data_IF_915586185464
#
_entry.id   IF_915586185464
#
_cell.length_a   1.000
_cell.length_b   1.000
_cell.length_c   1.000
_cell.angle_alpha   90.00
_cell.angle_beta   90.00
_cell.angle_gamma   90.00
#
_symmetry.space_group_name_H-M   'P 1'
#
loop_
_entity.id
_entity.type
_entity.pdbx_description
1 polymer ?
#
# COMPACT_ATOMS: atom_id res chain seq x y z
N UNK A 1 -48.05 4.50 -4.25
CA UNK A 1 -47.19 3.91 -4.45
C UNK A 1 -46.34 4.94 -5.82
N UNK A 2 -44.76 5.10 -6.00
CA UNK A 2 -44.21 5.33 -7.13
C UNK A 2 -43.28 4.43 -7.90
N UNK A 3 -44.27 4.74 -9.31
CA UNK A 3 -43.60 2.80 -10.05
C UNK A 3 -42.82 3.94 -10.89
N UNK A 4 -41.25 3.95 -11.45
CA UNK A 4 -40.37 4.12 -11.99
C UNK A 4 -40.36 3.13 -13.12
N UNK A 5 -40.03 4.17 -14.30
CA UNK A 5 -40.30 3.71 -16.03
C UNK A 5 -38.23 2.87 -16.34
N UNK A 6 -38.14 2.23 -16.37
CA UNK A 6 -36.40 1.90 -16.42
C UNK A 6 -35.71 2.35 -16.69
N UNK A 7 -36.77 3.49 -18.51
CA UNK A 7 -35.91 4.07 -19.92
C UNK A 7 -34.90 5.12 -19.27
N UNK A 8 -36.68 5.67 -18.29
CA UNK A 8 -36.03 7.10 -17.36
C UNK A 8 -34.92 6.82 -16.13
N UNK A 9 -34.53 6.09 -15.72
CA UNK A 9 -34.37 5.79 -14.53
C UNK A 9 -32.28 5.35 -14.76
N UNK A 10 -31.44 5.89 -14.37
CA UNK A 10 -29.88 5.71 -14.69
C UNK A 10 -29.51 5.27 -12.97
N UNK A 11 -28.80 3.76 -12.70
CA UNK A 11 -27.99 3.51 -11.87
C UNK A 11 -27.02 4.25 -11.56
N UNK A 12 -26.87 5.53 -10.47
CA UNK A 12 -25.90 5.93 -10.23
C UNK A 12 -25.09 4.96 -8.88
N UNK A 13 -24.18 5.66 -9.05
CA UNK A 13 -22.64 4.69 -8.05
C UNK A 13 -21.84 4.25 -9.18
N UNK A 14 -20.75 3.57 -8.18
CA UNK A 14 -19.40 2.70 -8.92
C UNK A 14 -19.31 1.51 -8.95
N UNK A 15 -20.60 1.01 -8.40
CA UNK A 15 -20.57 -0.61 -8.05
C UNK A 15 -19.80 -1.73 -9.39
N UNK A 16 -19.88 -1.36 -10.66
CA UNK A 16 -19.55 -2.36 -11.68
C UNK A 16 -18.24 -1.79 -12.10
N UNK A 17 -17.45 -0.46 -11.48
CA UNK A 17 -16.42 0.20 -12.30
C UNK A 17 -15.22 -0.44 -10.87
N UNK A 18 -16.12 -0.95 -10.00
CA UNK A 18 -14.57 -1.71 -8.93
C UNK A 18 -13.66 -3.06 -9.76
N UNK A 19 -14.71 -3.25 -10.08
CA UNK A 19 -14.18 -4.75 -10.84
C UNK A 19 -13.27 -4.00 -12.15
N UNK A 20 -13.27 -3.52 -12.63
CA UNK A 20 -12.62 -2.52 -13.97
C UNK A 20 -11.52 -1.70 -13.31
N UNK A 21 -10.20 -2.56 -12.60
CA UNK A 21 -9.40 -1.72 -12.33
C UNK A 21 -8.74 -0.28 -13.52
N UNK A 22 -8.82 -0.48 -14.41
CA UNK A 22 -8.89 0.34 -16.29
C UNK A 22 -9.72 1.63 -15.93
N UNK A 23 -11.23 1.12 -15.82
CA UNK A 23 -12.16 2.47 -15.63
C UNK A 23 -11.92 3.03 -14.47
N UNK A 24 -11.57 2.67 -12.99
CA UNK A 24 -11.45 2.97 -11.88
C UNK A 24 -9.92 4.26 -12.19
N UNK A 25 -9.23 4.03 -12.44
CA UNK A 25 -8.20 4.67 -12.76
C UNK A 25 -8.18 6.01 -14.22
N UNK A 26 -9.26 5.62 -15.02
CA UNK A 26 -9.55 7.02 -15.58
C UNK A 26 -10.73 7.72 -14.88
N UNK A 27 -11.62 7.63 -13.71
CA UNK A 27 -12.40 8.15 -13.13
C UNK A 27 -11.45 8.59 -11.75
N UNK A 28 -10.70 8.06 -10.90
CA UNK A 28 -9.69 8.31 -10.56
C UNK A 28 -8.63 9.45 -10.71
N UNK A 29 -8.45 9.75 -12.26
CA UNK A 29 -7.75 10.83 -12.88
C UNK A 29 -8.12 12.27 -12.73
N UNK A 30 -9.63 11.93 -12.99
CA UNK A 30 -10.72 12.79 -12.86
C UNK A 30 -10.78 13.47 -11.55
N UNK A 31 -10.85 12.31 -10.90
CA UNK A 31 -11.17 12.73 -9.07
C UNK A 31 -9.95 13.36 -8.49
N UNK A 32 -8.86 12.76 -8.47
CA UNK A 32 -7.77 13.23 -8.09
C UNK A 32 -7.41 14.79 -8.04
N UNK A 33 -7.68 15.83 -7.86
CA UNK A 33 -7.42 17.30 -7.85
C UNK A 33 -5.87 17.47 -6.88
N UNK A 34 -5.93 18.33 -7.43
CA UNK A 34 -4.00 18.79 -6.87
C UNK A 34 -4.55 20.01 -5.71
N UNK A 35 -4.04 20.40 -4.62
CA UNK A 35 -4.83 21.52 -3.80
C UNK A 35 -4.90 22.84 -3.97
N UNK A 36 -4.53 23.16 -5.24
CA UNK A 36 -4.27 24.48 -6.13
C UNK A 36 -5.61 24.69 -6.59
N UNK A 37 -5.78 23.75 -7.44
CA UNK A 37 -7.05 23.19 -8.77
C UNK A 37 -8.63 23.14 -7.39
N UNK A 38 -8.38 22.33 -6.20
CA UNK A 38 -9.38 21.70 -5.34
C UNK A 38 -9.57 23.53 -4.82
N UNK A 39 -8.63 24.73 -4.20
CA UNK A 39 -8.65 25.58 -3.89
C UNK A 39 -9.39 26.54 -5.19
N UNK A 40 -8.84 26.61 -6.42
CA UNK A 40 -9.47 27.04 -7.62
C UNK A 40 -10.98 26.79 -7.51
N UNK A 41 -11.55 25.52 -7.56
CA UNK A 41 -12.86 25.43 -7.32
C UNK A 41 -13.72 25.44 -6.01
N UNK A 42 -13.06 25.72 -4.64
CA UNK A 42 -13.80 26.33 -3.63
C UNK A 42 -14.03 27.54 -3.79
N UNK A 43 -12.93 28.57 -4.35
CA UNK A 43 -13.12 29.67 -4.43
C UNK A 43 -13.99 29.81 -5.36
N UNK A 44 -13.99 29.76 -6.78
CA UNK A 44 -14.92 29.87 -7.67
C UNK A 44 -16.37 29.20 -7.41
N UNK A 45 -16.36 28.58 -6.37
CA UNK A 45 -17.97 27.83 -5.71
C UNK A 45 -18.73 28.89 -4.70
N UNK A 46 -17.55 29.76 -3.87
CA UNK A 46 -17.48 30.92 -2.94
C UNK A 46 -18.41 32.10 -3.55
N UNK A 47 -17.55 32.97 -5.04
CA UNK A 47 -18.07 33.62 -5.47
C UNK A 47 -19.31 33.35 -6.85
N UNK A 48 -19.79 31.89 -6.97
CA UNK A 48 -20.77 31.95 -7.94
C UNK A 48 -21.82 31.76 -6.31
N UNK A 49 -21.71 31.23 -5.02
CA UNK A 49 -23.36 31.28 -4.21
C UNK A 49 -23.04 32.78 -4.13
N UNK A 50 -22.03 33.77 -3.85
CA UNK A 50 -22.42 34.67 -3.31
C UNK A 50 -22.93 35.82 -4.79
N UNK A 51 -22.45 35.21 -5.80
CA UNK A 51 -23.22 36.75 -6.90
C UNK A 51 -24.70 36.15 -7.44
N UNK A 52 -24.91 34.83 -6.91
CA UNK A 52 -26.36 34.84 -7.30
C UNK A 52 -27.53 35.54 -6.26
N UNK A 53 -28.18 35.83 -6.76
CA UNK A 53 -29.00 37.06 -5.82
C UNK A 53 -30.09 36.25 -4.84
N UNK A 54 -30.74 35.12 -5.05
CA UNK A 54 -31.40 34.12 -4.38
C UNK A 54 -30.66 33.33 -3.19
N UNK A 55 -29.71 33.09 -3.92
CA UNK A 55 -28.49 32.54 -2.45
C UNK A 55 -28.20 33.14 -1.55
N UNK A 56 -27.69 34.44 -1.88
CA UNK A 56 -27.03 35.44 -0.89
C UNK A 56 -28.51 36.21 -0.52
N UNK A 57 -29.77 36.44 -1.29
CA UNK A 57 -30.89 36.62 -0.08
C UNK A 57 -31.11 35.88 1.08
N UNK A 58 -31.60 34.39 0.26
CA UNK A 58 -31.64 33.61 1.53
C UNK A 58 -30.84 33.69 2.85
N UNK A 59 -29.31 33.24 2.49
CA UNK A 59 -28.51 33.54 3.51
C UNK A 59 -28.43 35.28 3.89
N UNK A 60 -28.63 35.80 3.84
CA UNK A 60 -29.20 37.23 4.42
C UNK A 60 -30.36 37.06 5.46
N UNK A 61 -31.59 36.46 4.64
CA UNK A 61 -32.31 36.25 5.84
C UNK A 61 -31.98 35.83 7.07
N UNK A 62 -31.26 34.59 7.26
CA UNK A 62 -30.56 33.56 7.69
C UNK A 62 -29.50 34.80 8.64
N UNK A 63 -29.44 36.14 8.67
CA UNK A 63 -28.24 36.86 9.42
C UNK A 63 -26.81 35.61 8.47
N UNK A 64 -26.63 35.00 7.58
CA UNK A 64 -25.87 34.63 7.75
C UNK A 64 -24.47 35.21 6.47
N UNK A 65 -23.33 35.16 6.43
CA UNK A 65 -22.87 35.75 5.74
C UNK A 65 -20.98 34.73 5.44
N UNK A 66 -21.08 34.63 3.85
CA UNK A 66 -19.83 33.67 3.32
C UNK A 66 -18.64 34.91 3.48
N UNK A 67 -18.26 34.07 3.89
CA UNK A 67 -16.54 34.26 3.69
C UNK A 67 -16.20 34.36 2.48
N UNK A 68 -14.82 34.90 1.75
CA UNK A 68 -14.04 35.47 0.60
C UNK A 68 -13.71 34.32 0.08
N UNK A 69 -12.43 33.77 1.38
CA UNK A 69 -11.57 33.03 1.37
C UNK A 69 -11.93 31.60 2.53
N UNK A 70 -10.93 30.64 2.39
CA UNK A 70 -11.37 29.25 3.39
C UNK A 70 -10.72 29.95 4.50
N UNK A 71 -11.23 29.47 5.35
CA UNK A 71 -10.58 29.79 6.90
C UNK A 71 -8.84 29.20 6.76
N UNK A 72 -7.63 29.95 7.23
CA UNK A 72 -6.30 29.33 7.39
C UNK A 72 -6.00 28.83 8.73
N UNK A 73 -5.77 27.83 8.93
CA UNK A 73 -5.32 27.34 10.27
C UNK A 73 -3.26 27.61 10.27
N UNK A 74 -3.04 28.13 11.35
CA UNK A 74 -1.59 28.51 11.54
C UNK A 74 -1.18 27.24 11.96
N UNK A 75 -0.24 26.28 11.73
CA UNK A 75 0.69 25.65 11.67
C UNK A 75 1.85 26.24 12.62
N UNK A 76 2.18 25.07 13.99
CA UNK A 76 3.38 25.52 14.76
C UNK A 76 3.95 24.27 14.82
N UNK A 77 5.95 24.43 14.75
CA UNK A 77 6.21 22.89 14.59
C UNK A 77 6.06 22.59 15.94
N UNK A 78 5.64 21.10 16.74
CA UNK A 78 6.38 20.82 18.05
C UNK A 78 7.81 20.75 17.98
N UNK A 79 7.92 20.76 19.40
CA UNK A 79 8.89 20.38 19.89
C UNK A 79 9.13 18.87 19.98
N UNK A 80 10.42 18.29 19.87
CA UNK A 80 10.51 16.85 20.49
C UNK A 80 10.12 16.50 21.49
N UNK A 81 9.53 15.49 22.10
CA UNK A 81 8.71 14.68 23.39
C UNK A 81 10.18 15.23 24.67
N UNK A 82 9.36 15.68 25.41
CA UNK A 82 8.03 15.50 26.28
C UNK A 82 7.45 16.75 25.72
N UNK A 83 6.36 16.82 25.83
CA UNK A 83 5.28 18.00 25.52
C UNK A 83 4.82 18.67 26.77
N UNK A 84 5.29 20.39 27.00
CA UNK A 84 4.93 21.03 28.09
C UNK A 84 3.04 20.61 28.10
N UNK A 85 2.64 20.79 29.42
CA UNK A 85 1.88 20.89 30.14
C UNK A 85 0.71 21.69 29.52
N UNK A 86 -0.57 21.23 28.97
CA UNK A 86 -0.95 22.45 28.18
C UNK A 86 -1.71 24.14 28.87
N UNK A 87 -0.61 25.13 28.81
CA UNK A 87 -1.43 26.21 29.51
C UNK A 87 -3.13 26.78 29.04
N UNK A 88 -4.01 26.12 29.64
CA UNK A 88 -5.24 27.00 29.43
C UNK A 88 -4.77 28.36 29.91
N UNK A 89 -4.82 29.10 29.01
CA UNK A 89 -5.17 30.97 28.93
C UNK A 89 -6.67 30.59 29.21
N UNK A 90 -7.41 30.88 30.09
CA UNK A 90 -8.73 31.02 30.40
C UNK A 90 -8.65 33.15 30.31
N UNK A 91 -8.78 33.29 29.15
CA UNK A 91 -9.22 34.49 29.54
C UNK A 91 -10.59 34.91 28.42
N UNK A 92 -11.40 34.82 28.45
CA UNK A 92 -12.35 35.56 27.59
C UNK A 92 -12.47 36.61 26.60
N UNK A 93 -12.27 36.33 25.17
CA UNK A 93 -12.63 37.33 24.22
C UNK A 93 -12.78 36.17 23.05
N UNK A 94 -14.05 37.15 22.44
CA UNK A 94 -15.06 36.35 21.32
C UNK A 94 -14.00 36.47 20.06
N UNK A 95 -13.05 35.80 20.01
CA UNK A 95 -12.23 34.92 19.06
C UNK A 95 -13.13 34.40 18.30
N UNK A 96 -13.34 34.37 16.95
CA UNK A 96 -13.42 33.06 16.16
C UNK A 96 -12.24 32.35 16.35
N UNK A 97 -13.23 30.93 16.04
CA UNK A 97 -12.26 30.10 16.86
C UNK A 97 -11.28 29.67 16.62
N UNK A 98 -9.92 30.19 17.14
CA UNK A 98 -8.84 29.99 16.37
C UNK A 98 -7.76 28.35 16.36
N UNK A 99 -8.22 27.62 15.61
CA UNK A 99 -7.77 26.49 14.94
C UNK A 99 -6.36 26.90 15.15
N UNK A 100 -5.07 25.85 16.08
CA UNK A 100 -3.94 25.69 15.82
C UNK A 100 -3.16 24.73 15.47
N UNK A 101 -2.71 24.33 14.43
CA UNK A 101 -2.06 23.65 13.83
C UNK A 101 -0.98 22.95 14.33
N UNK A 102 -0.45 21.70 14.44
CA UNK A 102 0.92 21.43 15.07
C UNK A 102 1.56 20.42 14.05
N UNK A 103 2.64 20.94 13.66
CA UNK A 103 3.52 19.83 12.94
C UNK A 103 4.45 19.05 13.74
N UNK A 104 4.14 17.79 12.97
CA UNK A 104 4.33 16.59 14.05
C UNK A 104 6.52 16.72 13.42
N UNK A 105 7.21 15.80 14.23
CA UNK A 105 9.02 16.07 14.40
C UNK A 105 8.81 15.06 13.36
N UNK A 106 10.04 14.51 12.38
CA UNK A 106 9.92 13.68 11.47
C UNK A 106 10.65 12.26 12.83
N UNK A 107 10.21 11.49 12.58
CA UNK A 107 10.43 9.99 13.35
C UNK A 107 11.77 9.34 12.83
N UNK A 108 12.23 8.79 13.93
CA UNK A 108 13.88 8.44 13.63
C UNK A 108 13.43 6.89 13.35
N UNK A 109 13.51 6.09 12.17
CA UNK A 109 13.46 4.66 11.46
C UNK A 109 15.05 3.93 12.34
N UNK A 110 14.62 2.64 12.80
CA UNK A 110 15.29 2.29 13.42
C UNK A 110 15.45 0.42 12.70
N UNK A 111 16.83 0.49 12.12
CA UNK A 111 17.38 -0.81 11.59
C UNK A 111 18.39 -1.56 12.78
N UNK A 112 18.48 -2.31 12.75
CA UNK A 112 19.21 -3.30 13.36
C UNK A 112 21.05 -2.75 14.05
N UNK A 113 21.56 -2.00 13.20
CA UNK A 113 22.94 -1.89 13.27
C UNK A 113 23.16 -0.09 12.66
N UNK A 114 22.11 0.22 12.61
CA UNK A 114 21.50 2.12 12.33
C UNK A 114 20.54 2.45 12.85
N UNK A 115 20.09 3.36 12.69
CA UNK A 115 19.02 4.44 12.43
C UNK A 115 19.32 5.90 11.51
N UNK A 116 18.21 6.09 11.29
CA UNK A 116 18.35 7.52 10.38
C UNK A 116 17.02 8.64 10.63
N UNK A 117 16.88 9.70 9.87
CA UNK A 117 15.63 9.92 9.48
C UNK A 117 15.48 10.01 8.03
N UNK A 118 13.90 9.93 7.65
CA UNK A 118 13.66 9.87 6.59
C UNK A 118 14.15 10.80 5.59
N UNK A 119 14.10 11.12 4.43
CA UNK A 119 13.67 12.47 3.75
C UNK A 119 12.67 13.25 3.24
N UNK A 120 13.01 14.02 3.24
CA UNK A 120 11.71 14.87 3.19
C UNK A 120 10.35 14.71 2.22
N UNK A 121 10.34 13.42 1.53
CA UNK A 121 9.70 12.63 0.43
C UNK A 121 8.95 11.48 1.49
N UNK A 122 9.73 11.62 2.71
CA UNK A 122 9.10 10.53 3.77
C UNK A 122 9.19 8.83 3.05
N UNK A 123 9.93 9.02 1.67
CA UNK A 123 10.56 7.45 1.51
C UNK A 123 11.59 7.07 1.67
N UNK A 124 11.63 5.76 2.64
CA UNK A 124 12.62 5.24 3.16
C UNK A 124 13.47 3.82 2.45
N UNK A 125 12.42 3.85 1.16
CA UNK A 125 12.65 2.05 0.71
C UNK A 125 14.04 1.39 0.42
N UNK A 126 15.08 2.50 0.25
CA UNK A 126 16.16 2.15 -0.70
C UNK A 126 17.00 2.04 0.34
N UNK A 127 16.63 2.65 2.02
CA UNK A 127 18.03 2.56 2.79
C UNK A 127 17.45 0.70 3.44
N UNK A 128 16.21 0.97 3.86
CA UNK A 128 15.90 -0.64 4.33
C UNK A 128 16.35 -1.97 3.20
N UNK A 129 16.52 -1.59 2.39
CA UNK A 129 17.17 -2.39 1.05
C UNK A 129 18.78 -2.61 0.75
N UNK A 130 19.09 -1.98 1.96
CA UNK A 130 20.47 -1.74 1.93
C UNK A 130 21.31 -2.25 2.94
N UNK A 131 20.75 -2.44 3.99
CA UNK A 131 21.03 -2.72 5.21
C UNK A 131 20.37 -3.83 6.20
N UNK A 132 20.91 -4.08 7.53
CA UNK A 132 20.28 -5.26 7.53
C UNK A 132 18.84 -5.00 8.27
N UNK A 133 17.53 -5.61 8.53
CA UNK A 133 16.38 -6.03 9.23
C UNK A 133 17.11 -5.95 10.47
N UNK A 134 15.88 -5.45 11.79
CA UNK A 134 16.05 -5.54 12.98
C UNK A 134 15.78 -7.27 13.36
N UNK A 135 15.03 -7.73 12.80
CA UNK A 135 15.11 -8.88 12.74
C UNK A 135 14.63 -9.66 11.35
N UNK A 136 16.04 -10.75 11.37
CA UNK A 136 16.12 -11.58 9.56
C UNK A 136 15.94 -13.01 10.29
N UNK A 137 14.76 -13.66 9.22
CA UNK A 137 14.95 -15.04 9.25
C UNK A 137 15.12 -15.54 8.21
N UNK A 138 16.35 -16.28 8.55
CA UNK A 138 16.93 -17.45 7.24
C UNK A 138 15.75 -18.47 6.39
N UNK A 139 16.05 -18.20 4.86
CA UNK A 139 15.17 -19.49 4.76
C UNK A 139 15.73 -20.46 4.23
N UNK A 140 15.86 -21.53 4.72
CA UNK A 140 16.24 -22.98 4.16
C UNK A 140 15.36 -23.80 3.78
N UNK A 141 14.30 -24.20 3.62
CA UNK A 141 13.44 -25.03 3.12
C UNK A 141 12.38 -24.59 2.53
N UNK A 142 12.01 -24.11 1.20
CA UNK A 142 11.00 -23.50 0.58
C UNK A 142 11.11 -24.06 -0.73
N UNK A 143 9.51 -23.54 -1.59
CA UNK A 143 9.52 -24.27 -2.46
C UNK A 143 8.71 -23.01 -3.33
N UNK A 144 9.36 -23.26 -5.03
CA UNK A 144 9.13 -22.11 -5.92
C UNK A 144 8.52 -23.30 -7.08
N UNK A 145 7.32 -22.74 -7.06
CA UNK A 145 6.14 -23.12 -8.05
C UNK A 145 5.99 -22.17 -9.60
N UNK A 146 5.96 -22.75 -11.03
CA UNK A 146 5.90 -21.74 -11.61
C UNK A 146 5.54 -22.45 -12.99
N UNK A 147 4.80 -22.22 -13.94
CA UNK A 147 4.40 -22.67 -15.04
C UNK A 147 5.99 -22.96 -16.64
N UNK A 148 6.05 -23.86 -17.14
CA UNK A 148 7.32 -24.15 -17.69
C UNK A 148 7.43 -23.05 -18.81
N UNK A 149 6.27 -22.04 -18.84
CA UNK A 149 6.96 -20.83 -19.84
C UNK A 149 7.17 -19.48 -19.50
N UNK A 150 6.81 -19.48 -18.26
CA UNK A 150 8.19 -18.86 -17.29
C UNK A 150 9.05 -19.19 -16.15
N UNK A 151 9.91 -20.02 -17.13
CA UNK A 151 10.97 -20.64 -16.66
C UNK A 151 12.26 -19.82 -16.12
N UNK A 152 12.33 -18.78 -17.38
CA UNK A 152 12.93 -17.84 -17.85
C UNK A 152 12.98 -16.75 -16.67
N UNK A 153 11.71 -16.55 -16.12
CA UNK A 153 11.57 -15.31 -15.56
C UNK A 153 11.94 -15.97 -13.87
N UNK A 154 11.85 -17.70 -13.73
CA UNK A 154 11.73 -18.00 -12.45
C UNK A 154 13.64 -17.81 -12.12
N UNK A 155 14.01 -18.47 -13.04
CA UNK A 155 15.93 -18.30 -13.54
C UNK A 155 16.48 -16.73 -12.64
N UNK A 156 15.68 -15.61 -13.31
CA UNK A 156 16.18 -14.35 -13.11
C UNK A 156 15.76 -14.04 -11.91
N UNK A 157 14.50 -14.26 -11.28
CA UNK A 157 14.57 -14.41 -9.90
C UNK A 157 15.38 -14.60 -9.06
N UNK A 158 15.58 -16.06 -9.28
CA UNK A 158 16.60 -16.67 -8.37
C UNK A 158 18.08 -15.93 -8.16
N UNK A 159 18.43 -16.08 -9.61
CA UNK A 159 19.62 -15.05 -9.94
C UNK A 159 19.70 -13.43 -8.57
N UNK A 160 18.73 -13.01 -8.89
CA UNK A 160 18.63 -11.82 -8.42
C UNK A 160 18.72 -12.05 -6.87
N UNK A 161 17.84 -13.14 -6.19
CA UNK A 161 17.42 -13.24 -4.86
C UNK A 161 18.88 -13.73 -4.37
N UNK A 162 19.51 -14.40 -4.54
CA UNK A 162 20.94 -14.65 -4.46
C UNK A 162 22.10 -13.54 -4.80
N UNK A 163 21.34 -12.18 -5.61
CA UNK A 163 22.92 -11.22 -5.58
C UNK A 163 22.15 -10.11 -4.41
N UNK A 164 20.67 -10.19 -3.85
CA UNK A 164 19.88 -9.19 -3.09
C UNK A 164 19.89 -9.41 -1.66
N UNK A 165 19.86 -10.71 -1.53
CA UNK A 165 19.93 -11.95 0.24
C UNK A 165 21.18 -11.46 1.17
N UNK A 166 21.86 -11.10 0.45
CA UNK A 166 23.43 -10.73 1.29
C UNK A 166 23.58 -9.09 1.89
N UNK A 167 23.13 -8.55 1.45
CA UNK A 167 23.15 -7.24 1.77
C UNK A 167 22.23 -6.81 3.24
N UNK A 168 20.82 -7.48 2.83
CA UNK A 168 19.80 -7.90 4.04
C UNK A 168 20.14 -8.77 5.18
N UNK A 169 21.41 -9.25 4.93
CA UNK A 169 21.84 -9.84 6.02
C UNK A 169 21.07 -11.27 6.06
N UNK A 170 20.56 -11.86 4.82
CA UNK A 170 19.25 -13.14 4.85
C UNK A 170 19.71 -13.99 4.32
N UNK A 171 20.01 -15.12 4.92
CA UNK A 171 20.44 -16.55 4.32
C UNK A 171 19.31 -17.10 3.24
N UNK A 172 19.25 -17.40 2.03
CA UNK A 172 18.34 -18.00 1.25
C UNK A 172 19.12 -19.33 0.73
N UNK A 173 18.59 -20.36 1.34
CA UNK A 173 18.84 -21.52 0.60
C UNK A 173 17.94 -21.75 -0.56
N UNK A 174 18.28 -23.08 -1.49
CA UNK A 174 18.03 -23.54 -2.77
C UNK A 174 16.57 -24.17 -2.82
N UNK A 175 15.87 -23.82 -3.75
CA UNK A 175 14.20 -24.17 -2.80
C UNK A 175 14.08 -25.09 -3.56
N UNK A 176 12.96 -25.79 -3.48
CA UNK A 176 12.21 -27.25 -4.23
C UNK A 176 11.81 -26.60 -5.34
N UNK A 177 12.34 -26.80 -6.85
CA UNK A 177 11.51 -26.10 -7.95
C UNK A 177 10.35 -27.33 -8.24
N UNK A 178 9.27 -26.48 -9.10
CA UNK A 178 8.43 -27.21 -9.27
C UNK A 178 7.60 -26.77 -10.35
N UNK A 179 8.15 -27.17 -11.46
CA UNK A 179 7.68 -26.61 -13.20
C UNK A 179 6.47 -27.46 -13.17
N UNK A 180 5.31 -26.67 -13.81
CA UNK A 180 4.24 -26.78 -13.75
C UNK A 180 3.89 -26.92 -15.85
N UNK A 181 2.95 -27.91 -15.86
CA UNK A 181 2.67 -28.31 -17.34
C UNK A 181 1.81 -27.13 -17.96
N UNK A 182 1.08 -26.49 -17.56
CA UNK A 182 -0.27 -25.24 -17.70
C UNK A 182 -0.51 -24.53 -16.50
N UNK A 183 -1.08 -23.19 -16.88
CA UNK A 183 -1.22 -22.53 -15.80
C UNK A 183 -2.64 -22.47 -15.02
N UNK A 184 -3.41 -23.69 -14.97
CA UNK A 184 -4.70 -24.15 -14.75
C UNK A 184 -4.73 -24.30 -13.37
N UNK A 185 -5.79 -23.20 -12.60
CA UNK A 185 -6.12 -23.63 -10.73
C UNK A 185 -5.76 -24.89 -10.47
N UNK A 186 -6.39 -25.79 -10.99
CA UNK A 186 -5.89 -27.85 -10.65
C UNK A 186 -4.97 -27.76 -10.49
N UNK A 187 -3.50 -27.55 -11.73
CA UNK A 187 -2.65 -27.88 -11.85
C UNK A 187 -2.15 -26.90 -10.73
N UNK A 188 -1.91 -26.36 -10.23
CA UNK A 188 -1.51 -25.38 -9.15
C UNK A 188 -1.67 -25.63 -8.40
N UNK A 189 -2.89 -26.17 -7.59
CA UNK A 189 -3.42 -26.74 -6.64
C UNK A 189 -2.84 -27.91 -6.22
N UNK A 190 -2.84 -28.52 -7.07
CA UNK A 190 -2.43 -30.55 -6.98
C UNK A 190 -0.83 -29.91 -7.03
N UNK A 191 -0.09 -29.86 -7.39
CA UNK A 191 1.36 -29.11 -6.88
C UNK A 191 1.83 -28.79 -5.64
N UNK A 192 0.86 -28.10 -5.46
CA UNK A 192 1.04 -27.36 -3.79
C UNK A 192 0.95 -28.21 -2.66
N UNK A 193 -0.58 -29.15 -2.97
CA UNK A 193 -0.84 -29.54 -2.02
C UNK A 193 0.32 -31.64 -2.30
N UNK A 194 1.15 -31.70 -3.51
CA UNK A 194 1.64 -32.56 -3.76
C UNK A 194 3.22 -32.39 -2.76
N UNK A 195 3.97 -31.15 -2.98
CA UNK A 195 4.64 -30.45 -2.40
C UNK A 195 4.66 -30.17 -0.44
N UNK A 196 3.39 -29.56 -0.29
CA UNK A 196 3.46 -29.75 1.37
C UNK A 196 3.30 -31.35 1.95
N UNK A 197 2.15 -31.84 1.09
CA UNK A 197 2.06 -33.67 1.56
C UNK A 197 3.80 -34.11 1.84
N UNK A 198 4.95 -34.12 1.46
CA UNK A 198 6.08 -34.46 1.35
C UNK A 198 6.08 -33.91 3.43
N UNK A 199 7.36 -35.11 3.75
CA UNK A 199 7.48 -34.89 5.17
C UNK A 199 8.56 -33.79 5.79
N UNK A 200 8.70 -33.43 4.54
CA UNK A 200 9.23 -31.79 5.34
C UNK A 200 9.01 -30.83 5.57
N UNK A 201 9.24 -29.79 6.87
CA UNK A 201 8.24 -28.80 6.75
C UNK A 201 8.61 -27.84 6.39
N UNK A 202 8.10 -26.91 5.09
CA UNK A 202 8.11 -26.01 4.25
C UNK A 202 7.72 -24.82 5.12
N UNK A 203 8.76 -23.76 4.74
CA UNK A 203 8.76 -22.65 5.66
C UNK A 203 7.77 -21.69 4.83
N UNK A 204 7.88 -21.95 3.23
CA UNK A 204 7.25 -20.42 2.53
C UNK A 204 7.03 -21.51 1.05
N UNK A 205 6.13 -20.97 0.66
CA UNK A 205 5.64 -21.35 -0.91
C UNK A 205 5.71 -19.70 -1.66
N UNK A 206 6.41 -19.82 -2.76
CA UNK A 206 6.61 -18.88 -3.87
C UNK A 206 6.05 -19.53 -5.23
N UNK A 207 4.80 -18.79 -5.36
CA UNK A 207 4.43 -18.93 -7.02
C UNK A 207 4.79 -17.92 -7.52
N UNK A 208 4.85 -18.38 -9.05
CA UNK A 208 4.81 -17.12 -9.76
C UNK A 208 3.48 -17.42 -10.79
N UNK A 209 2.74 -16.57 -11.12
CA UNK A 209 1.50 -16.40 -11.96
C UNK A 209 1.51 -15.90 -13.13
N UNK A 210 0.74 -16.06 -14.25
CA UNK A 210 0.41 -15.23 -15.56
C UNK A 210 -0.06 -13.63 -14.69
N UNK A 211 0.24 -12.90 -15.32
CA UNK A 211 -0.21 -11.59 -15.36
C UNK A 211 -1.97 -11.70 -15.74
N UNK A 212 -2.44 -10.88 -15.04
CA UNK A 212 -3.98 -10.68 -15.29
C UNK A 212 -5.23 -12.09 -14.85
N UNK A 213 -4.41 -12.86 -13.77
CA UNK A 213 -4.92 -14.24 -13.53
C UNK A 213 -5.51 -13.87 -11.68
N UNK A 214 -6.06 -12.95 -11.50
CA UNK A 214 -6.74 -13.45 -9.76
C UNK A 214 -7.49 -14.50 -9.76
N UNK A 215 -7.81 -15.05 -10.23
CA UNK A 215 -8.78 -16.48 -9.87
C UNK A 215 -7.99 -17.21 -9.08
N UNK A 216 -6.19 -17.66 -10.01
CA UNK A 216 -5.07 -18.30 -9.23
C UNK A 216 -5.09 -18.06 -8.18
N UNK A 217 -4.67 -16.39 -8.06
CA UNK A 217 -3.91 -15.76 -7.09
C UNK A 217 -5.06 -16.15 -5.65
N UNK A 218 -6.26 -15.97 -6.07
CA UNK A 218 -7.81 -15.96 -4.49
C UNK A 218 -7.41 -18.10 -4.74
N UNK A 219 -7.42 -18.95 -5.46
CA UNK A 219 -6.86 -20.14 -5.07
C UNK A 219 -6.12 -20.68 -4.69
N UNK A 220 -4.80 -19.95 -5.29
CA UNK A 220 -3.43 -20.26 -4.14
C UNK A 220 -3.98 -19.91 -2.74
N UNK A 221 -4.04 -18.66 -2.46
CA UNK A 221 -4.75 -17.77 -1.07
C UNK A 221 -5.50 -18.40 -0.23
N UNK A 222 -6.86 -18.91 -1.23
CA UNK A 222 -7.40 -20.14 -0.23
C UNK A 222 -7.24 -21.19 0.03
N UNK A 223 -6.14 -21.79 -0.76
CA UNK A 223 -5.67 -23.21 -0.57
C UNK A 223 -4.64 -22.98 0.74
N UNK A 224 -3.41 -22.18 1.10
CA UNK A 224 -2.75 -21.98 1.87
C UNK A 224 -3.16 -21.21 3.12
N UNK A 225 -4.31 -20.96 2.99
CA UNK A 225 -4.51 -20.14 4.60
C UNK A 225 -5.74 -20.88 5.05
N UNK A 226 -6.71 -21.63 4.57
CA UNK A 226 -7.94 -22.56 4.68
C UNK A 226 -7.87 -24.16 4.50
N UNK A 227 -6.93 -24.63 3.95
CA UNK A 227 -6.39 -26.12 3.69
C UNK A 227 -5.36 -26.74 4.27
N UNK A 228 -3.88 -25.91 3.57
CA UNK A 228 -2.82 -25.94 3.96
C UNK A 228 -2.11 -24.80 4.73
N UNK A 229 -2.38 -24.56 5.80
CA UNK A 229 -1.94 -23.56 6.08
C UNK A 229 0.19 -23.55 6.27
N UNK A 230 0.57 -22.53 5.12
CA UNK A 230 1.68 -21.95 5.41
C UNK A 230 1.72 -20.46 4.29
N UNK A 231 3.08 -20.03 4.85
CA UNK A 231 3.27 -18.36 4.34
C UNK A 231 3.57 -18.65 3.01
N UNK A 232 2.45 -18.07 1.88
CA UNK A 232 2.70 -17.66 0.75
C UNK A 232 2.79 -16.79 0.08
N UNK A 233 3.46 -16.55 -1.07
CA UNK A 233 4.23 -15.43 -2.12
C UNK A 233 3.65 -15.36 -3.15
N UNK A 234 2.81 -14.78 -3.77
CA UNK A 234 2.53 -14.79 -5.06
C UNK A 234 3.15 -13.81 -5.72
N UNK A 235 3.85 -14.08 -6.58
CA UNK A 235 4.38 -12.35 -7.79
C UNK A 235 3.68 -13.17 -9.46
N UNK A 236 3.56 -11.41 -9.93
CA UNK A 236 2.58 -11.89 -10.85
C UNK A 236 3.89 -11.72 -11.73
N UNK A 237 3.72 -12.06 -12.99
CA UNK A 237 4.93 -12.36 -14.44
C UNK A 237 5.04 -11.06 -14.88
N UNK A 238 4.09 -10.11 -15.18
CA UNK A 238 4.20 -8.59 -15.25
C UNK A 238 5.10 -7.91 -14.66
N UNK A 239 5.42 -8.01 -13.00
CA UNK A 239 6.04 -7.64 -12.41
C UNK A 239 7.43 -7.44 -12.61
N UNK A 240 7.98 -9.43 -13.20
CA UNK A 240 8.85 -9.67 -13.15
C UNK A 240 9.51 -9.27 -14.79
N UNK A 241 8.53 -9.07 -15.21
CA UNK A 241 8.73 -8.95 -17.33
C UNK A 241 9.52 -7.40 -17.27
N UNK A 242 10.67 -7.18 -17.67
CA UNK A 242 11.18 -5.89 -18.18
C UNK A 242 12.76 -5.66 -17.76
N UNK A 243 13.37 -4.57 -17.29
CA UNK A 243 15.01 -4.55 -17.05
C UNK A 243 15.28 -5.09 -15.65
N UNK A 244 16.67 -5.73 -15.54
CA UNK A 244 17.25 -6.30 -15.27
C UNK A 244 16.65 -5.30 -13.57
N UNK A 245 17.18 -3.99 -13.43
CA UNK A 245 17.01 -2.85 -12.55
C UNK A 245 15.69 -2.73 -11.80
N UNK A 246 14.56 -3.08 -12.87
CA UNK A 246 12.91 -3.55 -12.26
C UNK A 246 12.75 -5.04 -11.52
N UNK A 247 13.41 -5.98 -12.16
CA UNK A 247 13.60 -7.21 -11.27
C UNK A 247 14.42 -7.31 -9.92
N UNK A 248 15.61 -6.60 -10.00
CA UNK A 248 15.96 -6.70 -8.61
C UNK A 248 15.31 -5.38 -7.62
N UNK A 249 14.91 -4.73 -7.41
CA UNK A 249 13.89 -3.85 -7.01
C UNK A 249 12.51 -4.65 -6.75
N UNK A 250 11.98 -5.82 -7.81
CA UNK A 250 10.89 -6.57 -7.10
C UNK A 250 11.55 -7.42 -6.06
N UNK A 251 12.56 -8.23 -6.39
CA UNK A 251 12.88 -8.96 -5.36
C UNK A 251 13.55 -8.91 -4.66
N UNK A 252 14.02 -7.38 -4.01
CA UNK A 252 14.27 -6.84 -2.72
C UNK A 252 12.99 -6.32 -2.00
N UNK A 253 11.92 -5.78 -2.83
CA UNK A 253 10.69 -5.73 -2.11
C UNK A 253 9.77 -7.59 -1.68
N UNK A 254 9.68 -8.34 -2.65
CA UNK A 254 9.77 -9.69 -1.96
C UNK A 254 10.37 -10.49 -1.13
N UNK A 255 11.94 -10.10 -0.83
CA UNK A 255 12.57 -10.77 0.15
C UNK A 255 12.09 -9.78 2.04
N UNK A 256 12.22 -8.65 1.39
CA UNK A 256 11.52 -7.92 2.78
C UNK A 256 10.20 -8.69 3.62
N UNK A 257 8.89 -8.90 2.10
CA UNK A 257 8.25 -9.60 2.26
C UNK A 257 8.16 -10.69 3.02
N UNK A 258 8.44 -11.77 2.41
CA UNK A 258 9.01 -13.05 3.09
C UNK A 258 9.96 -12.81 4.50
N UNK A 259 10.35 -12.04 4.67
CA UNK A 259 10.84 -12.33 6.11
C UNK A 259 9.94 -11.30 6.99
N UNK A 260 8.88 -10.51 6.73
CA UNK A 260 8.02 -9.95 7.30
C UNK A 260 6.87 -11.67 7.98
N UNK A 261 6.40 -12.13 6.72
CA UNK A 261 5.90 -13.63 6.96
C UNK A 261 6.08 -14.69 7.32
N UNK A 262 7.06 -14.68 8.04
CA UNK A 262 7.93 -15.41 8.67
C UNK A 262 8.41 -15.23 9.98
N UNK A 263 8.08 -13.39 10.47
CA UNK A 263 8.29 -13.22 11.63
C UNK A 263 9.11 -12.16 12.11
N UNK A 264 9.80 -11.63 10.89
CA UNK A 264 10.87 -10.87 10.56
C UNK A 264 10.37 -9.31 10.75
N UNK A 265 11.31 -8.56 11.52
CA UNK A 265 11.12 -7.69 11.87
C UNK A 265 12.03 -6.09 10.93
N UNK A 266 11.85 -5.71 9.97
CA UNK A 266 12.45 -5.13 9.09
C UNK A 266 12.92 -3.37 9.62
N UNK A 267 12.13 -2.65 10.36
CA UNK A 267 12.79 -1.50 11.18
C UNK A 267 11.86 -0.93 11.97
N UNK A 268 11.51 0.16 12.78
CA UNK A 268 11.03 0.25 14.13
C UNK A 268 11.13 1.83 13.93
N UNK A 269 10.29 2.35 15.36
CA UNK A 269 10.65 3.63 15.78
C UNK A 269 10.20 3.44 17.39
N UNK A 270 11.06 4.64 17.79
CA UNK A 270 10.66 4.90 19.14
C UNK A 270 9.43 5.23 19.55
N UNK A 271 8.71 4.07 20.22
CA UNK A 271 7.57 4.57 21.00
C UNK A 271 7.55 5.03 22.28
N UNK A 272 7.71 6.09 23.22
CA UNK A 272 7.99 5.78 24.20
C UNK A 272 6.36 5.39 25.22
N UNK A 273 6.88 4.44 25.94
CA UNK A 273 6.20 3.82 27.04
C UNK A 273 5.80 4.51 28.28
#
# INVERSE_FOLDING_TARGET
MVLLVPELTFLTGLSDLRKNSRMLKEVMWEMIQSPQQHYQRLTGLLRRIRDTPDASQELQRWGLVLDTDIYRVRAVGLPAFPWPPGRGDSSGDSRSAQTQGHILPVERINLRHRSFLPAEELGWHREVTKEVPIAVISINSWVLIYPKRLQHLAKDLLASMRSSCGAMGMQVGQPSVQELRDDRIETYVRAIQSSLGSQDKVQLLLCIIPGGRDDVYGAIKKLCCVQSPVPSQVISAQSLTGHPGKIRSVVQKVLLQINCKLGGQLWGVDIPL
#
